data_IF_722898216576
#
_entry.id   IF_722898216576
#
_cell.length_a   1.000
_cell.length_b   1.000
_cell.length_c   1.000
_cell.angle_alpha   90.00
_cell.angle_beta   90.00
_cell.angle_gamma   90.00
#
_symmetry.space_group_name_H-M   'P 1'
#
loop_
_entity.id
_entity.type
_entity.pdbx_description
1 polymer ?
#
# COMPACT_ATOMS: atom_id res chain seq x y z
N UNK A 1 -6.37 27.39 -30.14
CA UNK A 1 -4.90 27.07 -30.04
C UNK A 1 -4.60 26.79 -28.33
N UNK A 2 -5.75 26.06 -27.71
CA UNK A 2 -5.53 26.13 -26.28
C UNK A 2 -4.66 24.48 -25.77
N UNK A 3 -3.96 24.98 -25.59
CA UNK A 3 -2.52 23.80 -25.37
C UNK A 3 -3.47 22.80 -24.13
N UNK A 4 -3.68 21.50 -24.34
CA UNK A 4 -4.01 20.63 -23.50
C UNK A 4 -3.27 20.61 -22.13
N UNK A 5 -3.91 21.01 -21.44
CA UNK A 5 -3.51 20.85 -20.00
C UNK A 5 -4.36 19.37 -19.90
N UNK A 6 -3.83 18.46 -19.55
CA UNK A 6 -3.98 17.13 -19.22
C UNK A 6 -4.48 17.07 -17.60
N UNK A 7 -5.87 16.62 -18.07
CA UNK A 7 -6.31 16.80 -16.49
C UNK A 7 -5.93 15.57 -16.16
N UNK A 8 -4.98 15.36 -15.23
CA UNK A 8 -4.49 13.82 -14.16
C UNK A 8 -5.68 13.95 -13.06
N UNK A 9 -6.44 14.90 -12.61
CA UNK A 9 -6.88 15.35 -11.59
C UNK A 9 -8.68 14.61 -12.00
N UNK A 10 -9.19 14.64 -13.32
CA UNK A 10 -9.77 13.95 -13.69
C UNK A 10 -9.97 12.27 -13.43
N UNK A 11 -9.24 11.29 -13.54
CA UNK A 11 -9.16 10.07 -14.07
C UNK A 11 -8.55 9.14 -12.24
N UNK A 12 -8.58 10.05 -11.38
CA UNK A 12 -8.80 10.06 -9.65
C UNK A 12 -9.80 9.35 -9.36
N UNK A 13 -11.23 10.24 -9.77
CA UNK A 13 -12.42 10.37 -9.51
C UNK A 13 -13.29 9.14 -10.49
N UNK A 14 -12.75 8.87 -11.68
CA UNK A 14 -13.31 7.55 -12.50
C UNK A 14 -13.33 6.18 -11.60
N UNK A 15 -12.89 5.80 -10.45
CA UNK A 15 -12.89 4.35 -10.25
C UNK A 15 -13.82 4.14 -9.10
N UNK A 16 -14.22 5.34 -8.59
CA UNK A 16 -15.64 5.42 -7.38
C UNK A 16 -16.80 4.34 -8.20
N UNK A 17 -16.63 3.18 -8.73
CA UNK A 17 -17.41 2.24 -9.26
C UNK A 17 -17.85 1.36 -7.76
N UNK A 18 -18.65 1.69 -7.14
CA UNK A 18 -19.93 1.12 -6.10
C UNK A 18 -19.60 -0.21 -5.27
N UNK A 19 -17.92 -0.52 -4.72
CA UNK A 19 -18.00 -1.17 -4.03
C UNK A 19 -16.19 -1.21 -3.27
N UNK A 20 -16.07 0.67 -2.93
CA UNK A 20 -15.26 1.32 -2.35
C UNK A 20 -15.70 1.87 -0.75
N UNK A 21 -16.09 0.96 0.20
CA UNK A 21 -16.06 1.22 1.28
C UNK A 21 -14.87 1.62 1.59
N UNK A 22 -14.69 2.78 2.62
CA UNK A 22 -13.57 3.64 3.26
C UNK A 22 -13.30 2.25 3.89
N UNK A 23 -11.91 2.63 3.35
CA UNK A 23 -10.53 1.29 4.32
C UNK A 23 -10.34 1.86 4.91
N UNK A 24 -10.97 2.08 6.62
CA UNK A 24 -10.71 2.34 7.79
C UNK A 24 -9.52 1.97 7.66
N UNK A 25 -8.29 2.65 8.52
CA UNK A 25 -6.78 1.85 8.38
C UNK A 25 -6.84 1.76 9.95
N UNK A 26 -6.29 0.62 10.32
CA UNK A 26 -6.41 0.07 11.06
C UNK A 26 -5.56 0.94 12.64
N UNK A 27 -5.65 1.38 13.82
CA UNK A 27 -5.45 2.36 15.29
C UNK A 27 -3.90 2.21 15.28
N UNK A 28 -3.13 1.22 14.44
CA UNK A 28 -2.35 0.30 14.61
C UNK A 28 -1.90 -0.43 13.50
N UNK A 29 -0.24 -0.12 13.06
CA UNK A 29 -0.36 -0.87 11.73
C UNK A 29 1.70 -0.68 11.34
N UNK A 30 1.46 -2.12 11.05
CA UNK A 30 3.37 -2.81 11.24
C UNK A 30 3.79 -1.70 9.35
N UNK A 31 5.06 -1.24 10.31
CA UNK A 31 5.70 -0.53 8.82
C UNK A 31 7.07 -1.40 8.59
N UNK A 32 6.88 -2.10 7.20
CA UNK A 32 8.57 -3.10 7.06
C UNK A 32 8.95 -1.85 6.02
N UNK A 33 9.94 -1.71 6.53
CA UNK A 33 11.06 -0.82 5.43
C UNK A 33 11.37 -1.64 4.38
N UNK A 34 11.33 -0.88 3.38
CA UNK A 34 11.92 -1.06 1.94
C UNK A 34 12.65 -0.52 1.42
N UNK A 35 13.87 -1.07 1.41
CA UNK A 35 14.91 -0.96 0.44
C UNK A 35 14.99 -0.83 -1.13
N UNK A 36 15.61 0.48 -1.40
CA UNK A 36 16.33 0.83 -2.90
C UNK A 36 15.29 0.29 -3.97
N UNK A 37 13.74 0.53 -3.15
CA UNK A 37 12.56 0.47 -4.16
C UNK A 37 11.38 1.57 -3.64
N UNK A 38 10.31 1.75 -4.26
CA UNK A 38 9.60 2.39 -4.14
C UNK A 38 8.01 1.40 -4.64
N UNK A 39 6.99 1.81 -3.97
CA UNK A 39 5.82 0.58 -4.19
C UNK A 39 4.88 1.78 -4.59
N UNK A 40 4.27 1.85 -6.03
CA UNK A 40 3.00 2.56 -6.74
C UNK A 40 1.66 1.84 -6.26
N UNK A 41 0.49 3.22 -6.48
CA UNK A 41 -0.58 2.64 -5.72
C UNK A 41 -1.04 1.20 -7.30
N UNK A 42 -1.91 0.16 -6.93
CA UNK A 42 -2.01 -1.09 -7.34
C UNK A 42 -1.05 -1.63 -8.36
N UNK A 43 0.20 -1.75 -7.73
CA UNK A 43 1.58 -2.48 -7.43
C UNK A 43 1.41 -3.94 -6.77
N UNK A 44 1.56 -4.94 -7.61
CA UNK A 44 1.38 -6.39 -7.08
C UNK A 44 3.32 -6.98 -7.32
N UNK A 45 4.06 -7.08 -6.11
CA UNK A 45 5.09 -7.42 -5.47
C UNK A 45 5.78 -8.69 -4.69
N UNK A 46 6.26 -9.66 -4.87
CA UNK A 46 6.85 -10.40 -4.20
C UNK A 46 7.90 -10.21 -3.12
N UNK A 47 7.77 -9.97 -2.13
CA UNK A 47 8.79 -9.48 -1.05
C UNK A 47 9.57 -10.55 -0.20
N UNK A 48 11.03 -11.04 -0.28
CA UNK A 48 11.41 -11.75 0.28
C UNK A 48 12.43 -10.72 1.33
N UNK A 49 11.33 -11.29 2.90
CA UNK A 49 11.63 -11.27 4.38
C UNK A 49 13.11 -12.05 4.57
N UNK A 50 14.23 -11.43 4.80
CA UNK A 50 15.49 -12.43 4.84
C UNK A 50 15.68 -11.88 6.53
N UNK A 51 15.67 -10.55 7.29
CA UNK A 51 15.82 -10.06 8.16
C UNK A 51 14.49 -10.64 9.06
N UNK A 52 15.24 -11.11 10.61
CA UNK A 52 13.90 -11.75 11.50
C UNK A 52 13.06 -10.90 12.03
N UNK A 53 13.21 -9.10 12.35
CA UNK A 53 12.34 -8.62 12.84
C UNK A 53 11.16 -8.36 11.46
N UNK A 54 11.44 -8.17 10.53
CA UNK A 54 10.89 -7.91 9.46
C UNK A 54 9.66 -9.46 9.39
N UNK A 55 10.35 -10.23 9.20
CA UNK A 55 9.66 -11.83 9.32
C UNK A 55 8.74 -11.67 10.43
N UNK A 56 8.80 -11.24 11.93
CA UNK A 56 8.07 -11.28 12.92
C UNK A 56 6.65 -10.33 12.64
N UNK A 57 7.23 -9.04 12.20
CA UNK A 57 6.23 -8.20 12.00
C UNK A 57 5.18 -8.30 10.47
N UNK A 58 5.40 -9.15 9.79
CA UNK A 58 4.56 -9.65 8.71
C UNK A 58 3.96 -10.88 9.15
N UNK A 59 4.63 -11.59 9.86
CA UNK A 59 3.87 -12.80 10.69
C UNK A 59 2.49 -11.94 11.80
N UNK A 60 2.91 -11.21 12.43
CA UNK A 60 1.96 -10.41 13.62
C UNK A 60 0.96 -9.65 12.73
N UNK A 61 1.44 -9.02 11.70
CA UNK A 61 0.25 -8.40 11.23
C UNK A 61 -0.78 -8.70 9.83
N UNK A 62 0.21 -9.82 9.08
CA UNK A 62 -0.95 -10.50 8.34
C UNK A 62 -1.53 -11.61 8.20
N UNK A 63 -0.80 -12.37 9.62
CA UNK A 63 -0.93 -13.79 9.75
C UNK A 63 -2.38 -13.55 11.18
N UNK A 64 -2.01 -12.41 11.79
CA UNK A 64 -3.03 -12.63 13.26
C UNK A 64 -4.05 -11.93 13.42
N UNK A 65 -4.27 -10.74 12.03
CA UNK A 65 -5.51 -9.88 11.99
C UNK A 65 -6.01 -10.84 11.23
N UNK A 66 -7.34 -10.85 11.31
CA UNK A 66 -8.47 -11.02 10.49
C UNK A 66 -8.82 -10.62 9.73
N UNK A 67 -8.83 -8.95 9.57
CA UNK A 67 -8.69 -7.68 8.74
C UNK A 67 -7.63 -7.93 7.73
N UNK A 68 -8.28 -8.16 6.32
CA UNK A 68 -7.53 -8.19 5.24
C UNK A 68 -6.08 -7.43 5.74
N UNK A 69 -4.91 -8.37 5.86
CA UNK A 69 -3.51 -8.42 6.32
C UNK A 69 -2.91 -7.07 5.49
N UNK A 70 -3.06 -5.82 6.64
CA UNK A 70 -2.33 -4.56 5.87
C UNK A 70 -1.16 -4.61 6.53
N UNK A 71 -0.03 -3.77 5.81
CA UNK A 71 1.18 -3.76 6.43
C UNK A 71 1.49 -2.27 5.70
N UNK A 72 2.20 -1.05 6.36
CA UNK A 72 2.73 -0.15 5.61
C UNK A 72 3.73 -0.31 4.96
N UNK A 73 4.29 0.50 4.00
CA UNK A 73 5.81 0.56 3.50
C UNK A 73 6.34 1.41 3.49
N UNK A 74 7.36 1.57 4.15
CA UNK A 74 8.29 3.07 4.23
C UNK A 74 9.79 2.41 3.46
N UNK A 75 9.70 3.55 2.30
CA UNK A 75 10.85 3.47 1.55
C UNK A 75 12.11 4.18 2.44
N UNK A 76 13.31 3.09 2.55
CA UNK A 76 14.07 3.63 3.05
C UNK A 76 15.42 3.66 1.81
N UNK A 77 16.45 4.53 2.25
CA UNK A 77 17.23 4.98 1.23
C UNK A 77 18.87 4.69 1.87
#
# INVERSE_FOLDING_TARGET
MEDDLFDFESDILLTTSSDVEPVELPSRIGILPFRNKVLLPGAVIQIQCTFSNSIKLVAEELWQREEKGLIGILPVI
#
